data_IF_530596636148
#
_entry.id   IF_530596636148
#
_cell.length_a   1.000
_cell.length_b   1.000
_cell.length_c   1.000
_cell.angle_alpha   90.00
_cell.angle_beta   90.00
_cell.angle_gamma   90.00
#
_symmetry.space_group_name_H-M   'P 1'
#
loop_
_entity.id
_entity.type
_entity.pdbx_description
1 polymer ?
#
# COMPACT_ATOMS: atom_id res chain seq x y z
N UNK A 1 -31.43 -34.55 2.37
CA UNK A 1 -30.64 -33.35 1.68
C UNK A 1 -30.26 -33.39 0.45
N UNK A 2 -30.61 -32.54 -0.29
CA UNK A 2 -30.32 -32.61 -1.74
C UNK A 2 -29.25 -32.51 -2.23
N UNK A 3 -27.95 -32.91 -2.79
CA UNK A 3 -27.03 -32.74 -3.63
C UNK A 3 -26.30 -31.31 -3.71
N UNK A 4 -27.14 -30.32 -3.57
CA UNK A 4 -26.67 -28.78 -3.69
C UNK A 4 -26.81 -28.54 -2.02
N UNK A 5 -27.46 -28.98 -1.06
CA UNK A 5 -27.46 -28.33 0.42
C UNK A 5 -26.27 -29.08 0.65
N UNK A 6 -25.43 -30.44 0.71
CA UNK A 6 -24.23 -30.84 0.67
C UNK A 6 -23.16 -30.01 0.44
N UNK A 7 -23.03 -29.61 -0.92
CA UNK A 7 -22.17 -28.44 -1.83
C UNK A 7 -22.36 -27.31 -0.67
N UNK A 8 -22.84 -26.63 -0.74
CA UNK A 8 -23.61 -25.36 0.00
C UNK A 8 -22.78 -25.40 1.25
N UNK A 9 -23.24 -26.48 2.37
CA UNK A 9 -22.11 -26.45 3.30
C UNK A 9 -20.91 -27.07 2.88
N UNK A 10 -20.56 -27.43 2.64
CA UNK A 10 -19.19 -27.64 2.57
C UNK A 10 -18.34 -26.85 2.17
N UNK A 11 -18.91 -26.00 1.07
CA UNK A 11 -18.65 -24.77 0.31
C UNK A 11 -18.32 -23.73 2.11
N UNK A 12 -19.30 -23.57 2.57
CA UNK A 12 -19.49 -22.33 3.60
C UNK A 12 -18.56 -23.00 4.81
N UNK A 13 -18.01 -23.90 5.11
CA UNK A 13 -17.18 -24.32 6.41
C UNK A 13 -15.94 -24.51 5.73
N UNK A 14 -15.70 -24.55 4.30
CA UNK A 14 -13.81 -23.93 3.55
C UNK A 14 -14.10 -22.63 3.68
N UNK A 15 -14.91 -21.96 3.50
CA UNK A 15 -14.99 -20.44 3.34
C UNK A 15 -14.39 -19.92 4.92
N UNK A 16 -15.37 -20.63 6.26
CA UNK A 16 -15.40 -19.92 7.27
C UNK A 16 -13.62 -20.24 7.85
N UNK A 17 -13.21 -21.53 7.45
CA UNK A 17 -11.89 -22.02 7.51
C UNK A 17 -10.89 -21.46 7.25
N UNK A 18 -10.85 -20.71 6.15
CA UNK A 18 -9.70 -20.18 4.99
C UNK A 18 -9.84 -18.88 6.22
N UNK A 19 -11.55 -17.68 6.53
CA UNK A 19 -11.35 -16.74 6.70
C UNK A 19 -10.75 -16.79 8.34
N UNK A 20 -11.08 -17.91 8.98
CA UNK A 20 -9.91 -18.04 10.53
C UNK A 20 -8.65 -18.05 10.40
N UNK A 21 -8.07 -18.91 9.52
CA UNK A 21 -6.67 -18.91 9.08
C UNK A 21 -5.68 -17.29 9.26
N UNK A 22 -6.36 -16.43 8.69
CA UNK A 22 -5.80 -14.88 8.43
C UNK A 22 -5.95 -13.84 9.76
N UNK A 23 -6.49 -14.45 10.51
CA UNK A 23 -7.18 -13.91 11.82
C UNK A 23 -5.99 -14.14 12.92
N UNK A 24 -5.37 -12.57 13.75
CA UNK A 24 -4.10 -12.87 14.75
C UNK A 24 -4.80 -14.03 15.81
N UNK A 25 -4.07 -14.76 16.66
CA UNK A 25 -4.58 -15.76 17.34
C UNK A 25 -5.38 -14.81 18.66
N UNK A 26 -5.04 -13.38 19.00
CA UNK A 26 -5.71 -12.86 20.12
C UNK A 26 -6.66 -12.71 20.33
N UNK A 27 -6.95 -12.37 18.46
CA UNK A 27 -8.77 -12.21 17.69
C UNK A 27 -9.81 -13.57 17.63
N UNK A 28 -9.31 -14.74 17.43
CA UNK A 28 -9.54 -16.29 17.31
C UNK A 28 -11.25 -16.35 17.83
N UNK A 29 -10.99 -16.15 19.33
CA UNK A 29 -11.61 -16.23 20.56
C UNK A 29 -13.10 -15.22 20.22
N UNK A 30 -12.75 -14.73 19.70
CA UNK A 30 -14.03 -13.47 19.23
C UNK A 30 -14.77 -13.42 17.85
N UNK A 31 -14.10 -14.23 16.89
CA UNK A 31 -14.99 -14.55 15.50
C UNK A 31 -15.22 -16.09 15.53
N UNK A 32 -14.46 -16.84 16.53
CA UNK A 32 -15.20 -18.48 16.16
C UNK A 32 -16.16 -18.87 16.08
N UNK A 33 -17.07 -18.18 17.49
CA UNK A 33 -18.29 -17.99 17.62
C UNK A 33 -19.49 -17.29 16.70
N UNK A 34 -18.89 -17.09 15.53
CA UNK A 34 -19.78 -16.67 14.63
C UNK A 34 -19.81 -17.95 13.55
N UNK A 35 -20.97 -18.31 13.29
CA UNK A 35 -21.59 -19.43 12.45
C UNK A 35 -21.02 -19.52 11.22
N UNK A 36 -21.89 -18.30 10.66
CA UNK A 36 -22.09 -18.06 9.15
C UNK A 36 -20.85 -17.26 8.59
N UNK A 37 -20.22 -17.44 7.57
CA UNK A 37 -19.18 -17.09 6.85
C UNK A 37 -18.83 -15.88 6.37
N UNK A 38 -20.44 -15.25 5.95
CA UNK A 38 -20.77 -13.54 5.27
C UNK A 38 -20.39 -12.75 6.86
N UNK A 39 -21.23 -13.25 7.65
CA UNK A 39 -21.42 -12.48 8.95
C UNK A 39 -20.18 -12.40 9.74
N UNK A 40 -18.57 -13.65 9.30
CA UNK A 40 -17.41 -13.40 10.11
C UNK A 40 -16.91 -12.69 9.57
N UNK A 41 -16.54 -12.48 7.91
CA UNK A 41 -16.43 -11.64 7.09
C UNK A 41 -16.38 -10.27 7.28
N UNK A 42 -17.94 -9.96 7.45
CA UNK A 42 -18.15 -8.46 7.98
C UNK A 42 -17.95 -7.97 9.03
N UNK A 43 -17.81 -9.33 10.01
CA UNK A 43 -17.23 -8.38 11.89
C UNK A 43 -15.54 -8.63 11.29
N UNK A 44 -15.16 -9.37 10.60
CA UNK A 44 -13.39 -8.82 10.29
C UNK A 44 -13.33 -7.71 9.47
N UNK A 45 -13.95 -7.17 8.82
CA UNK A 45 -14.15 -5.98 8.45
C UNK A 45 -14.53 -4.69 9.11
N UNK A 46 -15.40 -5.39 10.34
CA UNK A 46 -15.48 -4.20 11.10
C UNK A 46 -14.84 -3.72 11.58
N UNK A 47 -13.84 -4.68 12.34
CA UNK A 47 -12.60 -4.77 13.32
C UNK A 47 -11.24 -4.35 13.02
N UNK A 48 -10.60 -4.85 11.79
CA UNK A 48 -9.64 -4.75 11.05
C UNK A 48 -9.69 -3.42 9.83
N UNK A 49 -11.05 -4.01 8.99
CA UNK A 49 -11.23 -3.12 8.13
C UNK A 49 -10.99 -1.32 7.61
N UNK A 50 -10.79 -0.43 9.06
CA UNK A 50 -10.99 0.72 9.89
C UNK A 50 -12.25 1.43 9.18
N UNK A 51 -12.42 2.00 10.00
CA UNK A 51 -13.69 2.87 10.27
C UNK A 51 -13.33 4.28 9.05
N UNK A 52 -14.12 4.60 8.62
CA UNK A 52 -14.53 5.79 7.18
C UNK A 52 -13.49 7.08 8.07
N UNK A 53 -13.17 7.06 9.00
CA UNK A 53 -12.41 8.73 9.89
C UNK A 53 -11.26 7.80 9.66
N UNK A 54 -10.79 6.73 10.66
CA UNK A 54 -9.31 6.07 10.46
C UNK A 54 -8.69 6.26 9.01
N UNK A 55 -9.65 5.80 8.47
CA UNK A 55 -8.95 5.56 6.51
C UNK A 55 -8.59 6.96 6.26
N UNK A 56 -9.69 7.67 6.78
CA UNK A 56 -9.48 9.35 6.11
C UNK A 56 -8.01 10.20 6.91
N UNK A 57 -7.97 9.93 8.01
CA UNK A 57 -7.01 10.17 8.42
C UNK A 57 -5.58 9.53 8.35
N UNK A 58 -5.57 8.58 8.07
CA UNK A 58 -4.80 7.80 7.62
C UNK A 58 -4.15 7.98 6.06
N UNK A 59 -5.01 8.70 5.23
CA UNK A 59 -4.72 9.03 4.05
C UNK A 59 -4.10 10.08 4.36
N UNK A 60 -4.40 11.09 4.86
CA UNK A 60 -4.06 12.70 5.36
C UNK A 60 -2.77 12.14 5.62
N UNK A 61 -2.60 11.71 6.72
CA UNK A 61 -1.15 11.37 7.08
C UNK A 61 0.34 10.90 5.91
N UNK A 62 -0.12 9.80 5.26
CA UNK A 62 0.07 9.88 4.01
C UNK A 62 0.61 10.54 3.06
N UNK A 63 -0.38 11.72 2.68
CA UNK A 63 -0.18 12.47 1.89
C UNK A 63 1.23 13.68 2.63
N UNK A 64 0.89 13.91 3.53
CA UNK A 64 1.75 15.03 4.63
C UNK A 64 2.77 14.32 4.73
N UNK A 65 3.16 12.61 4.73
CA UNK A 65 4.35 12.15 4.32
C UNK A 65 5.04 12.48 3.23
N UNK A 66 4.27 11.79 2.22
CA UNK A 66 4.54 12.27 0.80
C UNK A 66 4.89 14.05 0.41
N UNK A 67 4.31 14.72 1.32
CA UNK A 67 4.69 15.99 0.60
C UNK A 67 5.72 16.37 1.58
N UNK A 68 5.88 15.62 2.95
CA UNK A 68 7.71 16.11 3.43
C UNK A 68 8.11 14.96 3.42
N UNK A 69 8.37 14.41 2.27
CA UNK A 69 9.51 13.53 1.82
C UNK A 69 10.93 14.43 1.19
N UNK A 70 11.86 13.45 2.05
CA UNK A 70 13.08 14.50 1.88
C UNK A 70 14.15 13.33 2.02
N UNK A 71 14.95 13.17 1.65
CA UNK A 71 15.98 12.04 1.91
C UNK A 71 16.83 12.74 2.46
N UNK A 72 17.64 11.83 4.03
CA UNK A 72 18.09 11.69 4.67
C UNK A 72 19.60 11.86 4.46
N UNK A 73 20.56 13.22 4.55
CA UNK A 73 21.71 13.34 3.97
C UNK A 73 22.45 11.77 4.49
N UNK A 74 22.79 11.34 5.03
CA UNK A 74 23.34 9.48 5.37
C UNK A 74 22.68 8.50 4.69
N UNK A 75 21.77 8.67 4.21
CA UNK A 75 20.95 8.00 3.72
C UNK A 75 21.12 7.57 1.91
N UNK A 76 21.61 6.53 1.68
CA UNK A 76 21.69 5.62 0.65
C UNK A 76 20.58 5.91 -0.53
N UNK A 77 20.97 6.14 -2.12
CA UNK A 77 19.71 5.79 -2.86
C UNK A 77 18.47 4.82 -2.53
N UNK A 78 19.28 3.10 -2.69
CA UNK A 78 18.44 2.14 -2.24
C UNK A 78 17.86 2.41 -1.70
N UNK A 79 18.00 3.03 -0.47
CA UNK A 79 17.26 2.83 1.22
C UNK A 79 15.81 4.35 0.62
N UNK A 80 16.62 5.52 -0.01
CA UNK A 80 15.54 6.01 -0.35
C UNK A 80 14.19 5.89 -1.12
N UNK A 81 15.11 4.81 -1.86
CA UNK A 81 13.55 4.48 -3.46
C UNK A 81 12.94 3.64 -2.64
N UNK A 82 13.36 2.62 -2.40
CA UNK A 82 12.40 1.55 -1.25
C UNK A 82 11.14 2.39 -0.46
N UNK A 83 11.93 3.58 0.57
CA UNK A 83 10.92 4.14 0.98
C UNK A 83 9.80 4.84 0.29
N UNK A 84 9.78 5.49 -0.76
CA UNK A 84 9.52 6.42 -1.16
C UNK A 84 8.62 5.68 -2.19
N UNK A 85 9.28 4.18 -3.17
CA UNK A 85 8.06 2.93 -3.73
C UNK A 85 6.94 2.57 -2.56
N UNK A 86 7.25 2.48 -1.40
CA UNK A 86 6.76 2.05 -0.26
C UNK A 86 5.59 3.12 0.01
N UNK A 87 5.69 4.31 0.29
CA UNK A 87 4.90 5.22 0.37
C UNK A 87 3.77 5.13 -1.06
N UNK A 88 4.50 5.73 -2.18
CA UNK A 88 3.36 5.67 -3.49
C UNK A 88 2.53 4.27 -3.18
N UNK A 89 3.30 3.20 -3.14
CA UNK A 89 2.24 1.88 -2.92
C UNK A 89 0.97 2.15 -2.01
N UNK A 90 1.06 2.37 -0.94
CA UNK A 90 0.58 2.75 0.06
C UNK A 90 -0.44 3.93 -0.25
N UNK A 91 -0.25 5.10 -0.70
CA UNK A 91 -1.36 6.29 -1.17
C UNK A 91 -2.06 5.15 -2.33
N UNK A 92 -1.63 4.55 -3.32
CA UNK A 92 -2.67 3.87 -4.42
C UNK A 92 -3.41 2.91 -3.86
N UNK A 93 -2.91 2.26 -2.41
CA UNK A 93 -3.40 1.25 -1.86
C UNK A 93 -4.90 1.87 -1.09
N UNK A 94 -4.96 3.41 -0.65
CA UNK A 94 -5.57 4.15 0.19
C UNK A 94 -6.70 5.33 -1.14
N UNK A 95 -6.35 4.50 -2.34
CA UNK A 95 -7.22 5.05 -3.56
C UNK A 95 -6.68 6.60 -3.86
N UNK A 96 -5.44 7.21 -3.58
CA UNK A 96 -4.95 8.35 -3.77
C UNK A 96 -4.06 7.33 -5.27
N UNK A 97 -4.15 8.51 -6.69
CA UNK A 97 -3.79 8.16 -7.35
C UNK A 97 -2.83 9.19 -7.95
N UNK A 98 -1.36 9.07 -8.13
CA UNK A 98 -0.28 10.04 -8.02
C UNK A 98 0.65 9.64 -9.62
N UNK A 99 0.60 10.95 -10.59
CA UNK A 99 0.82 10.37 -11.69
C UNK A 99 2.09 9.92 -11.85
N UNK A 100 2.84 9.10 -13.01
CA UNK A 100 4.23 8.92 -12.66
C UNK A 100 4.79 10.04 -13.10
N UNK A 101 4.36 11.07 -13.56
CA UNK A 101 5.56 12.16 -13.63
C UNK A 101 5.54 12.97 -12.18
N UNK A 102 4.73 12.88 -11.24
CA UNK A 102 4.61 13.73 -10.24
C UNK A 102 5.32 12.61 -9.41
N UNK A 103 5.21 11.45 -9.07
CA UNK A 103 6.08 10.83 -8.55
C UNK A 103 7.67 10.74 -8.47
N UNK A 104 7.68 10.91 -9.68
CA UNK A 104 9.24 11.08 -10.41
C UNK A 104 9.80 12.37 -9.55
N UNK A 105 9.33 13.05 -10.01
CA UNK A 105 9.47 14.69 -9.93
C UNK A 105 9.77 14.60 -8.43
N UNK A 106 9.11 14.27 -7.73
CA UNK A 106 8.79 14.17 -6.54
C UNK A 106 10.26 13.92 -5.73
N UNK A 107 10.43 12.24 -6.00
CA UNK A 107 11.60 11.77 -5.98
C UNK A 107 12.75 12.79 -6.23
N UNK A 108 12.94 13.32 -7.34
CA UNK A 108 14.28 14.35 -7.81
C UNK A 108 14.29 15.23 -7.42
N UNK A 109 13.25 15.97 -6.56
CA UNK A 109 13.30 17.18 -5.81
C UNK A 109 13.39 16.68 -4.45
N UNK A 110 13.28 15.28 -3.90
CA UNK A 110 13.75 15.08 -2.52
C UNK A 110 15.16 14.75 -2.11
N UNK A 111 15.48 14.39 -3.23
CA UNK A 111 17.48 13.98 -3.21
C UNK A 111 18.03 15.07 -2.47
N UNK A 112 18.81 14.52 -1.48
CA UNK A 112 19.81 15.07 -1.57
C UNK A 112 20.62 16.36 -2.06
N UNK A 113 21.18 17.70 -2.04
CA UNK A 113 21.93 18.37 -2.31
C UNK A 113 22.99 17.72 -3.35
N UNK A 114 23.94 16.86 -2.68
CA UNK A 114 24.89 16.29 -3.43
C UNK A 114 24.56 15.44 -4.59
N UNK A 115 23.07 15.15 -5.28
CA UNK A 115 22.92 14.65 -6.32
C UNK A 115 22.03 16.07 -7.23
N UNK A 116 22.21 17.07 -6.89
CA UNK A 116 21.68 18.12 -7.80
C UNK A 116 22.22 18.27 -8.92
N UNK A 117 23.72 17.98 -9.93
CA UNK A 117 23.77 17.64 -11.19
C UNK A 117 22.79 17.02 -11.74
N UNK A 118 22.57 15.71 -10.76
CA UNK A 118 21.85 14.04 -11.81
C UNK A 118 20.74 14.54 -11.37
N UNK A 119 20.27 15.24 -10.44
CA UNK A 119 18.58 15.13 -11.16
C UNK A 119 18.49 16.51 -11.77
N UNK A 120 19.11 17.50 -11.80
CA UNK A 120 19.03 18.65 -12.91
C UNK A 120 18.90 17.64 -14.34
N UNK A 121 20.01 16.90 -14.84
CA UNK A 121 19.69 16.14 -16.19
C UNK A 121 18.34 15.64 -15.99
N UNK A 122 18.34 14.30 -15.32
CA UNK A 122 17.39 14.07 -15.31
C UNK A 122 15.53 14.76 -15.37
N UNK A 123 15.64 15.13 -15.07
CA UNK A 123 14.51 16.76 -15.05
C UNK A 123 14.55 17.08 -16.26
N UNK A 124 15.46 17.17 -17.16
CA UNK A 124 15.38 17.36 -18.71
C UNK A 124 15.37 16.84 -19.30
N UNK A 125 14.93 15.26 -18.87
CA UNK A 125 15.05 14.19 -20.06
C UNK A 125 13.71 14.27 -21.08
N UNK A 126 13.27 13.72 -21.93
CA UNK A 126 12.33 13.98 -22.62
C UNK A 126 11.01 12.85 -22.35
N UNK A 127 11.77 11.74 -22.01
CA UNK A 127 10.68 10.74 -21.81
C UNK A 127 10.48 11.19 -19.84
N UNK A 128 10.67 11.97 -18.97
CA UNK A 128 10.40 11.95 -17.62
C UNK A 128 9.24 11.58 -16.89
N UNK A 129 8.11 11.92 -17.92
CA UNK A 129 6.80 11.80 -17.93
C UNK A 129 6.04 10.05 -17.76
N UNK A 130 7.13 9.70 -18.44
CA UNK A 130 7.08 8.13 -19.05
C UNK A 130 7.30 7.47 -18.70
N UNK A 131 8.72 7.60 -18.35
CA UNK A 131 9.64 7.17 -17.88
C UNK A 131 9.64 6.12 -16.23
N UNK A 132 9.54 5.39 -16.42
CA UNK A 132 9.04 4.09 -15.15
C UNK A 132 10.08 4.54 -13.74
N UNK A 133 9.60 4.40 -12.70
CA UNK A 133 9.81 4.85 -11.35
C UNK A 133 11.44 3.76 -11.31
N UNK A 134 11.21 2.21 -11.83
CA UNK A 134 12.57 1.74 -11.93
C UNK A 134 13.20 1.87 -12.48
N UNK A 135 13.00 2.46 -13.70
CA UNK A 135 13.57 3.25 -14.98
C UNK A 135 14.74 4.89 -14.63
N UNK A 136 13.85 4.91 -13.76
CA UNK A 136 14.54 6.17 -13.28
C UNK A 136 15.41 6.37 -12.19
N UNK A 137 14.97 4.90 -11.47
CA UNK A 137 15.99 4.54 -10.17
C UNK A 137 17.73 4.08 -10.88
N UNK A 138 17.18 3.27 -11.77
CA UNK A 138 18.50 2.95 -12.88
C UNK A 138 19.25 3.57 -13.33
N UNK A 139 18.81 4.67 -13.91
CA UNK A 139 19.67 5.68 -14.58
C UNK A 139 19.82 6.70 -13.34
N UNK A 140 19.97 6.66 -12.09
CA UNK A 140 20.09 7.19 -11.18
C UNK A 140 21.49 6.41 -10.37
N UNK A 141 21.50 5.02 -10.65
CA UNK A 141 23.12 4.55 -9.86
C UNK A 141 24.16 4.75 -11.13
#
# INVERSE_FOLDING_TARGET
KTKAQKLSKKNELKAKSTLLLVIPDEYLLKFHSIKDANYLWEAIKIRFGGNKESKKMHTTILKQQYENFVTSRSEWLDKTYDRFQKLISQLELNGEVISQEDANMKLLRSLPPTWNNIALIMRNKPDIETLSMDDLYNNLK
#
